data_IF_509784257684
#
_entry.id   IF_509784257684
#
_cell.length_a   1.000
_cell.length_b   1.000
_cell.length_c   1.000
_cell.angle_alpha   90.00
_cell.angle_beta   90.00
_cell.angle_gamma   90.00
#
_symmetry.space_group_name_H-M   'P 1'
#
loop_
_entity.id
_entity.type
_entity.pdbx_description
1 polymer ?
#
# COMPACT_ATOMS: atom_id res chain seq x y z
N UNK A 1 -6.94 -21.87 -4.85
CA UNK A 1 -8.23 -22.11 -3.99
C UNK A 1 -8.51 -20.59 -3.04
N UNK A 2 -7.51 -20.03 -1.88
CA UNK A 2 -7.46 -18.71 -1.97
C UNK A 2 -7.86 -17.67 -2.50
N UNK A 3 -7.20 -17.60 -3.77
CA UNK A 3 -6.83 -16.46 -4.96
C UNK A 3 -8.06 -16.24 -5.66
N UNK A 4 -8.81 -17.47 -5.67
CA UNK A 4 -10.18 -17.49 -5.97
C UNK A 4 -11.02 -16.62 -5.22
N UNK A 5 -11.09 -16.65 -3.73
CA UNK A 5 -11.98 -16.21 -2.74
C UNK A 5 -11.95 -14.44 -2.72
N UNK A 6 -10.75 -14.11 -2.75
CA UNK A 6 -10.48 -12.45 -2.97
C UNK A 6 -11.14 -11.85 -4.02
N UNK A 7 -10.64 -12.41 -5.27
CA UNK A 7 -11.45 -12.63 -6.56
C UNK A 7 -13.60 -12.16 -6.93
N UNK A 8 -13.81 -13.50 -5.80
CA UNK A 8 -15.18 -13.29 -6.11
C UNK A 8 -15.78 -12.67 -4.76
N UNK A 9 -15.23 -12.31 -3.80
CA UNK A 9 -15.44 -10.66 -3.22
C UNK A 9 -15.18 -9.52 -3.73
N UNK A 10 -14.32 -9.32 -4.14
CA UNK A 10 -13.85 -8.42 -5.15
C UNK A 10 -15.06 -7.74 -6.59
N UNK A 11 -14.99 -9.16 -7.11
CA UNK A 11 -15.42 -8.79 -8.20
C UNK A 11 -17.24 -9.28 -8.44
N UNK A 12 -17.80 -9.73 -7.15
CA UNK A 12 -19.55 -9.96 -6.78
C UNK A 12 -20.43 -8.74 -6.75
N UNK A 13 -19.59 -7.47 -6.46
CA UNK A 13 -20.36 -5.96 -6.57
C UNK A 13 -20.68 -5.05 -7.07
N UNK A 14 -19.58 -5.69 -8.51
CA UNK A 14 -19.51 -4.39 -9.53
C UNK A 14 -20.24 -5.05 -11.18
N UNK A 15 -21.09 -5.54 -10.90
CA UNK A 15 -22.14 -5.26 -12.09
C UNK A 15 -23.92 -5.42 -11.70
N UNK A 16 -24.58 -4.09 -11.87
CA UNK A 16 -25.47 -3.47 -12.24
C UNK A 16 -25.95 -2.34 -11.99
N UNK A 17 -26.61 -1.30 -13.32
CA UNK A 17 -27.48 -0.37 -13.04
C UNK A 17 -26.54 0.86 -12.64
N UNK A 18 -26.40 2.16 -13.16
CA UNK A 18 -27.10 2.26 -14.09
C UNK A 18 -26.64 3.42 -15.25
N UNK A 19 -26.99 3.51 -17.23
CA UNK A 19 -27.17 4.38 -17.71
C UNK A 19 -28.13 4.87 -17.37
N UNK A 20 -28.64 6.33 -17.11
CA UNK A 20 -29.39 7.02 -17.49
C UNK A 20 -29.37 8.54 -17.71
N UNK A 21 -29.84 8.87 -18.96
CA UNK A 21 -29.04 10.09 -19.42
C UNK A 21 -30.09 10.63 -18.43
N UNK A 22 -29.46 12.28 -17.59
CA UNK A 22 -30.43 13.58 -17.72
C UNK A 22 -29.77 14.43 -18.39
N UNK A 23 -30.28 15.43 -19.10
CA UNK A 23 -30.57 16.91 -19.53
C UNK A 23 -30.24 17.82 -18.74
N UNK A 24 -29.47 18.83 -18.69
CA UNK A 24 -29.15 20.08 -18.26
C UNK A 24 -30.59 20.67 -18.82
N UNK A 25 -31.01 21.86 -17.60
CA UNK A 25 -31.84 22.44 -17.33
C UNK A 25 -31.10 23.49 -16.59
N UNK A 26 -31.03 24.94 -17.44
CA UNK A 26 -30.21 25.89 -16.64
C UNK A 26 -31.70 26.55 -16.77
N UNK A 27 -31.74 27.12 -14.90
CA UNK A 27 -32.63 28.25 -14.55
C UNK A 27 -32.05 29.13 -13.35
N UNK A 28 -31.55 30.77 -13.76
CA UNK A 28 -31.03 31.90 -13.12
C UNK A 28 -32.59 32.28 -11.49
N UNK A 29 -31.59 32.74 -10.86
CA UNK A 29 -32.65 33.51 -10.41
C UNK A 29 -32.25 34.22 -8.50
N UNK A 30 -31.29 34.96 -8.27
CA UNK A 30 -32.19 35.95 -7.38
C UNK A 30 -32.00 35.88 -5.77
N UNK A 31 -31.13 36.76 -4.97
CA UNK A 31 -30.89 37.08 -3.95
C UNK A 31 -30.63 36.21 -2.33
N UNK A 32 -29.95 36.94 -1.73
CA UNK A 32 -29.25 36.27 -0.68
C UNK A 32 -29.16 37.77 0.43
N UNK A 33 -29.99 37.67 1.32
CA UNK A 33 -29.80 38.93 2.51
C UNK A 33 -28.80 38.37 2.84
N UNK A 34 -27.47 38.96 3.30
CA UNK A 34 -27.00 39.10 4.66
C UNK A 34 -27.17 39.33 5.74
N UNK A 35 -26.95 38.46 6.47
CA UNK A 35 -26.95 38.71 7.85
C UNK A 35 -25.62 37.80 8.55
N UNK A 36 -24.77 38.85 9.14
CA UNK A 36 -23.89 38.22 10.04
C UNK A 36 -23.59 36.58 10.62
N UNK A 37 -22.65 35.86 10.80
CA UNK A 37 -22.90 34.85 11.84
C UNK A 37 -21.33 34.56 11.78
N UNK A 38 -20.45 35.47 12.29
CA UNK A 38 -19.18 34.88 13.11
C UNK A 38 -19.22 33.63 13.82
N UNK A 39 -19.08 32.63 13.41
CA UNK A 39 -19.01 31.06 14.08
C UNK A 39 -17.65 30.57 14.02
N UNK A 40 -16.88 31.12 14.79
CA UNK A 40 -15.72 30.11 15.26
C UNK A 40 -15.50 28.91 14.24
N UNK A 41 -14.05 29.09 13.40
CA UNK A 41 -13.78 28.09 13.23
C UNK A 41 -13.06 27.21 14.19
N UNK A 42 -13.58 26.46 14.71
CA UNK A 42 -13.42 25.13 15.60
C UNK A 42 -12.66 24.04 14.56
N UNK A 43 -11.63 24.33 14.19
CA UNK A 43 -11.03 23.26 13.79
C UNK A 43 -11.08 21.64 14.17
N UNK A 44 -11.85 21.31 13.18
CA UNK A 44 -12.88 19.98 12.82
C UNK A 44 -11.30 19.58 12.22
N UNK A 45 -10.93 18.23 12.98
CA UNK A 45 -9.98 17.77 12.49
C UNK A 45 -10.30 16.43 11.45
N UNK A 46 -10.18 16.84 10.29
CA UNK A 46 -10.80 16.55 8.75
C UNK A 46 -10.94 14.92 8.84
N UNK A 47 -12.07 14.39 9.14
CA UNK A 47 -11.93 12.97 9.37
C UNK A 47 -11.16 12.52 8.04
N UNK A 48 -10.68 11.37 8.12
CA UNK A 48 -10.35 11.05 6.54
C UNK A 48 -11.40 10.43 5.48
N UNK A 49 -11.57 10.65 4.40
CA UNK A 49 -12.39 10.04 3.68
C UNK A 49 -11.62 8.94 2.73
N UNK A 50 -10.65 8.83 2.36
CA UNK A 50 -9.99 7.86 1.40
C UNK A 50 -8.53 7.80 2.08
N UNK A 51 -8.30 6.11 2.17
CA UNK A 51 -7.19 6.02 2.80
C UNK A 51 -6.53 5.38 1.76
N UNK A 52 -4.82 6.01 1.56
CA UNK A 52 -4.31 4.97 0.59
C UNK A 52 -2.78 4.58 0.71
N UNK A 53 -2.43 3.00 1.05
CA UNK A 53 -1.87 2.05 1.57
C UNK A 53 -0.73 2.16 0.52
N UNK A 54 0.60 2.54 0.50
CA UNK A 54 1.30 2.45 0.23
C UNK A 54 1.88 0.95 0.03
N UNK A 55 2.18 -0.16 -1.14
CA UNK A 55 2.55 -1.17 -0.55
C UNK A 55 4.01 -1.45 -1.16
N UNK A 56 4.76 -2.00 -0.64
CA UNK A 56 6.43 -2.36 -1.01
C UNK A 56 6.77 -3.35 0.31
N UNK A 57 7.83 -3.53 -0.06
CA UNK A 57 8.54 -4.87 0.50
C UNK A 57 9.15 -4.19 1.82
N UNK A 58 9.84 -2.94 1.70
CA UNK A 58 10.46 -1.79 2.48
C UNK A 58 12.39 -2.15 2.58
N UNK A 59 12.78 -1.51 3.68
CA UNK A 59 14.18 -1.79 3.65
C UNK A 59 14.70 -1.39 4.96
N UNK A 60 15.51 -2.22 5.28
CA UNK A 60 16.29 -1.28 6.34
C UNK A 60 16.61 0.26 6.80
N UNK A 61 16.53 0.54 7.95
CA UNK A 61 16.71 2.24 7.68
C UNK A 61 18.03 2.33 8.36
N UNK A 62 18.74 1.01 8.49
CA UNK A 62 19.84 0.76 9.31
C UNK A 62 20.61 -0.15 9.52
N UNK A 63 21.75 -0.26 9.17
CA UNK A 63 22.42 -1.61 9.48
C UNK A 63 22.04 -2.69 10.36
N UNK A 64 21.38 -1.72 11.81
CA UNK A 64 21.29 -2.55 12.64
C UNK A 64 19.71 -3.36 12.83
N UNK A 65 19.24 -3.18 11.66
CA UNK A 65 17.78 -3.87 11.36
C UNK A 65 17.43 -4.52 10.37
N UNK A 66 19.33 -4.99 9.63
CA UNK A 66 18.80 -6.08 8.46
C UNK A 66 18.83 -7.11 9.11
N UNK A 67 19.11 -8.10 10.46
CA UNK A 67 18.69 -9.27 10.75
C UNK A 67 17.21 -9.13 10.67
N UNK A 68 16.62 -8.34 11.31
CA UNK A 68 15.04 -8.38 11.49
C UNK A 68 14.23 -8.15 9.97
N UNK A 69 14.80 -7.89 9.45
CA UNK A 69 14.32 -7.29 7.59
C UNK A 69 14.30 -8.82 7.01
N UNK A 70 16.22 -9.72 7.19
CA UNK A 70 16.14 -10.63 6.65
C UNK A 70 15.27 -11.78 7.00
N UNK A 71 15.25 -11.78 8.84
CA UNK A 71 14.29 -12.81 9.38
C UNK A 71 12.40 -12.61 8.88
N UNK A 72 11.98 -11.57 8.92
CA UNK A 72 10.96 -11.43 8.21
C UNK A 72 10.44 -11.89 6.61
N UNK A 73 11.42 -11.99 6.16
CA UNK A 73 11.87 -12.37 4.69
C UNK A 73 11.97 -13.60 4.65
N UNK A 74 12.79 -14.45 5.12
CA UNK A 74 12.80 -15.73 5.19
C UNK A 74 11.91 -16.27 6.05
N UNK A 75 10.58 -15.98 6.79
CA UNK A 75 9.37 -16.35 7.27
C UNK A 75 8.83 -16.14 7.15
N UNK A 76 8.83 -15.22 5.69
CA UNK A 76 7.60 -15.60 4.38
C UNK A 76 7.25 -16.23 3.40
N UNK A 77 6.29 -17.29 3.80
CA UNK A 77 5.90 -18.53 2.76
C UNK A 77 5.23 -18.10 1.34
N UNK A 78 5.13 -16.62 1.44
CA UNK A 78 4.59 -16.24 -0.20
C UNK A 78 6.03 -16.15 -1.03
N UNK A 79 7.05 -15.93 -0.61
CA UNK A 79 8.38 -15.47 -1.04
C UNK A 79 9.27 -16.65 -1.35
N UNK A 80 9.69 -17.37 -0.01
CA UNK A 80 10.64 -18.35 0.32
C UNK A 80 10.16 -19.19 0.59
N UNK A 81 9.50 -20.58 0.35
CA UNK A 81 8.80 -21.73 1.07
C UNK A 81 10.01 -22.98 1.62
N UNK A 82 10.13 -22.73 2.80
CA UNK A 82 11.62 -23.33 3.17
C UNK A 82 10.76 -24.64 4.16
N UNK A 83 11.47 -25.57 4.40
CA UNK A 83 11.35 -27.26 5.26
C UNK A 83 11.60 -26.40 6.63
N UNK A 84 10.66 -26.46 7.52
CA UNK A 84 10.69 -26.13 8.99
C UNK A 84 11.07 -24.75 9.09
N UNK A 85 10.45 -23.95 8.28
CA UNK A 85 10.69 -21.91 8.03
C UNK A 85 10.65 -21.85 9.28
N UNK A 86 10.29 -22.09 10.55
CA UNK A 86 10.20 -21.41 11.90
C UNK A 86 11.48 -21.27 12.27
N UNK A 87 12.40 -22.38 11.47
CA UNK A 87 13.67 -22.69 12.31
C UNK A 87 14.76 -22.41 10.73
N UNK A 88 14.78 -22.76 9.62
CA UNK A 88 15.51 -22.54 9.18
C UNK A 88 15.45 -21.10 8.45
N UNK A 89 14.35 -19.99 8.98
CA UNK A 89 14.42 -18.98 8.27
C UNK A 89 15.18 -18.10 9.43
N UNK A 90 15.03 -18.26 10.85
CA UNK A 90 15.99 -16.96 11.46
C UNK A 90 17.56 -17.60 11.41
N UNK A 91 18.29 -18.91 11.15
CA UNK A 91 18.99 -19.75 10.70
C UNK A 91 20.07 -18.52 9.50
N UNK A 92 19.18 -18.60 8.35
CA UNK A 92 19.50 -18.32 7.28
C UNK A 92 19.60 -16.31 7.58
N UNK A 93 18.47 -15.91 8.09
CA UNK A 93 18.55 -14.51 8.47
C UNK A 93 19.84 -13.83 9.26
N UNK A 94 20.27 -15.00 10.31
CA UNK A 94 21.75 -14.70 10.93
C UNK A 94 23.10 -14.93 10.64
N UNK A 95 22.81 -16.16 9.38
CA UNK A 95 24.16 -16.10 8.82
C UNK A 95 24.46 -15.36 7.66
N UNK A 96 23.11 -14.89 7.00
CA UNK A 96 23.48 -13.59 5.86
C UNK A 96 23.62 -12.31 6.04
N UNK A 97 23.38 -11.79 7.52
CA UNK A 97 22.87 -10.62 8.07
C UNK A 97 24.69 -9.67 7.93
N UNK A 98 25.71 -10.59 8.03
CA UNK A 98 27.23 -9.99 7.97
C UNK A 98 27.25 -8.98 6.93
N UNK A 99 26.99 -10.52 5.70
CA UNK A 99 26.96 -9.90 4.15
C UNK A 99 26.23 -8.68 3.91
N UNK A 100 25.05 -8.80 4.09
CA UNK A 100 23.70 -7.69 3.56
C UNK A 100 23.88 -6.39 4.52
N UNK A 101 24.72 -6.58 6.05
CA UNK A 101 25.04 -5.40 6.51
C UNK A 101 26.16 -4.57 5.62
N UNK A 102 27.04 -5.29 5.31
CA UNK A 102 28.32 -4.63 4.60
C UNK A 102 27.74 -4.07 3.26
N UNK A 103 26.27 -4.27 2.49
CA UNK A 103 26.58 -4.45 1.25
C UNK A 103 25.16 -3.08 1.08
N UNK A 104 24.83 -2.80 2.69
CA UNK A 104 23.99 -1.86 3.41
C UNK A 104 24.94 -0.53 3.85
N UNK A 105 26.58 -0.84 3.82
CA UNK A 105 26.99 0.07 5.01
C UNK A 105 27.73 0.59 3.16
N UNK A 106 27.50 0.38 2.64
CA UNK A 106 28.57 0.35 0.77
C UNK A 106 27.69 1.38 0.34
N UNK A 107 26.37 1.63 0.83
CA UNK A 107 25.25 2.37 -0.04
C UNK A 107 25.18 3.53 0.58
N UNK A 108 25.50 3.83 2.20
CA UNK A 108 25.52 4.95 2.85
C UNK A 108 24.88 4.44 4.45
N UNK A 109 24.60 3.19 4.43
CA UNK A 109 24.13 2.51 5.85
C UNK A 109 22.80 2.16 5.86
N UNK A 110 22.02 2.27 4.89
CA UNK A 110 20.32 1.87 4.95
C UNK A 110 19.97 2.04 3.87
N UNK A 111 18.82 1.87 3.69
CA UNK A 111 17.82 1.75 2.99
C UNK A 111 16.98 3.44 2.74
N UNK A 112 16.95 3.94 1.59
CA UNK A 112 16.16 5.17 1.68
C UNK A 112 14.85 5.06 1.23
N UNK A 113 14.34 3.76 1.03
CA UNK A 113 12.47 3.71 0.79
C UNK A 113 11.93 3.95 1.56
N UNK A 114 12.39 4.33 2.98
CA UNK A 114 11.13 4.75 3.72
C UNK A 114 11.23 6.44 3.45
N UNK A 115 12.17 6.98 3.03
CA UNK A 115 12.00 8.67 2.92
C UNK A 115 11.28 8.83 1.82
N UNK A 116 11.95 7.90 0.20
CA UNK A 116 11.11 8.28 -0.81
C UNK A 116 9.69 7.91 -1.02
N UNK A 117 9.30 7.02 -0.21
CA UNK A 117 7.88 6.63 -0.05
C UNK A 117 6.98 7.75 0.49
N UNK A 118 7.83 8.34 1.34
CA UNK A 118 6.28 9.23 2.23
C UNK A 118 6.47 10.47 1.46
N UNK A 119 7.97 11.03 0.45
CA UNK A 119 8.18 12.40 -0.17
C UNK A 119 6.98 11.92 -1.36
N UNK A 120 6.93 11.19 -1.27
CA UNK A 120 6.26 10.27 -3.22
C UNK A 120 4.62 10.33 -2.24
N UNK A 121 4.08 10.12 -1.33
CA UNK A 121 3.25 9.60 -0.29
C UNK A 121 2.47 11.18 -0.30
N UNK A 122 3.39 12.08 0.19
CA UNK A 122 2.83 13.35 0.65
C UNK A 122 2.48 14.41 -0.71
N UNK A 123 3.25 14.10 -1.89
CA UNK A 123 3.31 14.60 -3.49
C UNK A 123 1.67 14.26 -3.31
N UNK A 124 1.78 12.94 -3.79
CA UNK A 124 0.39 12.13 -4.53
C UNK A 124 -0.66 12.84 -3.51
N UNK A 125 -0.74 12.79 -2.36
CA UNK A 125 -1.66 13.38 -0.99
C UNK A 125 -2.19 14.74 -1.68
N UNK A 126 -1.56 15.43 -1.90
CA UNK A 126 -1.16 17.07 -1.88
C UNK A 126 -1.92 17.22 -3.17
N UNK A 127 -1.82 16.16 -4.55
CA UNK A 127 -2.20 16.72 -6.03
C UNK A 127 -3.57 15.87 -5.86
N UNK A 128 -3.98 14.48 -5.24
CA UNK A 128 -5.22 13.83 -5.09
C UNK A 128 -6.29 15.17 -4.44
N UNK A 129 -6.01 15.67 -3.61
CA UNK A 129 -7.13 16.57 -2.27
C UNK A 129 -7.50 17.53 -3.54
N UNK A 130 -6.35 18.53 -4.28
CA UNK A 130 -7.05 18.65 -5.73
C UNK A 130 -7.74 18.47 -6.78
N UNK A 131 -7.34 16.99 -7.55
CA UNK A 131 -7.85 16.68 -8.77
C UNK A 131 -9.43 16.02 -7.70
N UNK A 132 -9.49 15.55 -7.27
CA UNK A 132 -10.77 14.67 -6.45
C UNK A 132 -11.58 15.43 -4.90
N UNK A 133 -11.60 16.37 -4.87
CA UNK A 133 -12.42 16.74 -4.25
C UNK A 133 -13.24 16.61 -3.40
N UNK A 134 -14.15 15.35 -3.91
CA UNK A 134 -15.32 15.05 -3.15
C UNK A 134 -14.97 13.34 -2.41
N UNK A 135 -13.21 13.20 -2.97
CA UNK A 135 -13.05 12.25 -1.66
C UNK A 135 -12.02 12.15 -1.16
N UNK A 136 -11.54 13.43 -0.97
CA UNK A 136 -10.74 13.81 -0.17
C UNK A 136 -11.69 14.18 0.82
N UNK A 137 -10.79 14.68 2.22
CA UNK A 137 -9.36 14.53 2.42
C UNK A 137 -8.98 12.92 2.41
N UNK A 138 -7.54 13.26 1.15
CA UNK A 138 -6.78 12.03 1.17
C UNK A 138 -5.91 11.43 2.85
N UNK A 139 -5.28 10.50 2.99
CA UNK A 139 -4.40 10.21 3.70
C UNK A 139 -3.76 8.73 2.90
N UNK A 140 -2.46 8.74 3.20
CA UNK A 140 -1.16 7.82 2.54
C UNK A 140 -0.86 7.06 3.97
N UNK A 141 -0.52 5.82 3.24
CA UNK A 141 -0.20 5.24 4.34
C UNK A 141 0.93 4.12 4.22
N UNK A 142 2.49 3.80 4.92
CA UNK A 142 2.77 3.16 4.40
C UNK A 142 2.85 1.79 4.70
N UNK A 143 3.01 0.51 3.90
CA UNK A 143 2.29 -0.47 4.13
C UNK A 143 3.93 -1.55 3.56
N UNK A 144 4.97 -1.44 4.64
CA UNK A 144 5.70 -2.19 4.17
C UNK A 144 5.98 -3.82 4.75
N UNK A 145 6.42 -4.72 4.17
CA UNK A 145 6.64 -6.34 4.40
C UNK A 145 7.20 -6.63 5.41
N UNK A 146 8.22 -6.23 5.28
CA UNK A 146 9.31 -6.83 6.50
C UNK A 146 10.42 -6.00 7.35
N UNK A 147 9.76 -4.87 6.85
CA UNK A 147 9.90 -3.17 8.11
C UNK A 147 9.10 -2.98 8.55
N UNK A 148 9.31 -1.85 9.53
CA UNK A 148 8.36 -0.88 9.94
C UNK A 148 8.34 0.17 8.51
N UNK A 149 6.76 0.83 9.04
CA UNK A 149 5.80 0.51 9.02
C UNK A 149 5.13 -0.81 8.65
N UNK A 150 5.16 -1.64 9.53
CA UNK A 150 4.46 -3.16 9.07
C UNK A 150 2.83 -3.44 8.47
N UNK A 151 2.53 -3.91 7.75
CA UNK A 151 1.57 -3.45 6.73
C UNK A 151 -0.03 -3.84 7.99
N UNK A 152 0.47 -5.01 8.83
CA UNK A 152 -0.26 -5.00 10.12
C UNK A 152 -0.31 -4.25 10.60
N UNK A 153 0.90 -3.32 11.00
CA UNK A 153 0.43 -1.91 12.01
C UNK A 153 -0.17 -1.40 11.71
N UNK A 154 -0.23 -1.00 10.24
CA UNK A 154 -0.52 0.39 9.01
C UNK A 154 -1.65 -0.24 9.16
N UNK A 155 -2.08 -1.40 9.52
CA UNK A 155 -3.81 -1.60 9.51
C UNK A 155 -4.66 -1.31 10.67
N UNK A 156 -3.75 -2.07 11.62
CA UNK A 156 -4.20 -1.12 12.63
C UNK A 156 -4.27 0.53 13.01
N UNK A 157 -3.83 1.42 12.10
CA UNK A 157 -3.97 2.61 12.39
C UNK A 157 -4.87 2.88 11.62
N UNK A 158 -5.25 2.36 10.06
CA UNK A 158 -6.50 2.40 9.36
C UNK A 158 -7.46 2.19 10.00
N UNK A 159 -7.86 1.11 10.79
CA UNK A 159 -9.11 1.07 11.15
C UNK A 159 -9.18 2.04 12.75
N UNK A 160 -8.03 2.41 13.02
CA UNK A 160 -8.25 3.85 14.02
C UNK A 160 -9.26 5.04 13.39
N UNK A 161 -8.37 4.77 12.15
CA UNK A 161 -8.89 6.80 11.36
C UNK A 161 -9.94 6.43 10.57
N UNK A 162 -10.87 5.23 10.46
CA UNK A 162 -12.40 5.01 9.93
C UNK A 162 -12.03 5.85 8.74
N UNK A 163 -11.74 5.23 7.76
CA UNK A 163 -11.79 5.98 6.08
C UNK A 163 -13.34 5.68 5.85
N UNK A 164 -13.48 5.70 4.57
CA UNK A 164 -14.85 5.36 4.22
C UNK A 164 -14.74 3.97 3.00
N UNK A 165 -13.31 4.92 2.45
CA UNK A 165 -12.43 3.87 1.78
C UNK A 165 -11.29 3.88 1.24
N UNK A 166 -10.88 2.57 1.23
CA UNK A 166 -9.56 2.45 1.22
C UNK A 166 -9.01 1.90 0.25
N UNK A 167 -7.12 2.06 -0.95
CA UNK A 167 -7.25 1.69 -1.50
C UNK A 167 -5.62 1.24 -1.75
N UNK A 168 -5.63 -0.15 -1.74
CA UNK A 168 -4.20 -0.82 -1.37
C UNK A 168 -3.37 -0.69 -2.98
N UNK A 169 -2.72 -0.36 -2.60
CA UNK A 169 -1.90 0.61 -4.15
C UNK A 169 -0.26 -0.31 -3.68
N UNK A 170 0.44 -0.67 -4.65
CA UNK A 170 1.16 -1.17 -5.31
C UNK A 170 2.59 -0.45 -5.21
N UNK A 171 3.31 -0.67 -5.00
CA UNK A 171 4.37 0.25 -5.38
C UNK A 171 5.63 -0.22 -6.40
N UNK A 172 4.98 -1.62 -6.74
CA UNK A 172 5.50 -1.83 -7.62
C UNK A 172 4.52 -2.60 -9.49
N UNK A 173 5.37 -1.83 -10.13
CA UNK A 173 4.37 -1.65 -11.34
C UNK A 173 4.24 -2.38 -12.25
N UNK A 174 5.11 -3.84 -12.20
CA UNK A 174 5.19 -4.76 -12.57
C UNK A 174 4.32 -5.96 -11.78
N UNK A 175 3.58 -6.95 -11.73
CA UNK A 175 3.18 -7.59 -10.76
C UNK A 175 3.88 -8.78 -10.55
N UNK A 176 3.96 -9.20 -9.37
CA UNK A 176 4.69 -10.69 -9.11
C UNK A 176 3.86 -11.43 -8.00
N UNK A 177 3.84 -12.60 -7.61
CA UNK A 177 3.04 -12.96 -6.46
C UNK A 177 4.18 -13.07 -5.64
N UNK A 178 5.59 -13.33 -5.47
CA UNK A 178 6.26 -12.41 -4.57
C UNK A 178 6.50 -11.34 -3.93
N UNK A 179 6.09 -9.96 -4.64
CA UNK A 179 5.88 -8.79 -4.06
C UNK A 179 4.27 -8.18 -3.89
N UNK A 180 3.72 -8.22 -4.99
CA UNK A 180 2.52 -7.43 -4.62
C UNK A 180 1.45 -8.83 -4.01
N UNK A 181 1.43 -9.52 -4.93
CA UNK A 181 1.05 -10.58 -4.06
C UNK A 181 1.23 -11.03 -2.72
N UNK A 182 2.16 -11.04 -1.82
CA UNK A 182 2.70 -11.60 -0.82
C UNK A 182 1.83 -9.76 0.29
N UNK A 183 2.20 -8.76 -0.13
CA UNK A 183 1.76 -7.76 0.35
C UNK A 183 0.14 -7.87 0.72
N UNK A 184 -0.40 -8.15 -0.82
CA UNK A 184 -2.22 -8.44 -0.74
C UNK A 184 -2.40 -9.42 -0.07
N UNK A 185 -1.97 -10.57 0.24
CA UNK A 185 -2.29 -11.77 1.02
C UNK A 185 -2.01 -11.53 2.76
N UNK A 186 -1.04 -10.12 3.24
CA UNK A 186 -1.03 -10.13 4.12
C UNK A 186 -1.93 -9.42 5.24
N UNK A 187 -2.24 -8.17 4.12
CA UNK A 187 -4.01 -7.76 4.08
C UNK A 187 -5.04 -9.01 5.02
N UNK A 188 -5.30 -9.82 3.54
CA UNK A 188 -6.11 -10.83 4.13
C UNK A 188 -5.69 -11.50 5.10
N UNK A 189 -4.95 -12.28 5.54
CA UNK A 189 -4.15 -12.92 6.66
C UNK A 189 -4.25 -11.71 7.48
N UNK A 190 -4.40 -10.49 8.17
CA UNK A 190 -4.66 -10.13 8.97
C UNK A 190 -6.22 -9.90 9.51
N UNK A 191 -6.85 -9.53 8.38
CA UNK A 191 -8.54 -9.62 8.49
C UNK A 191 -9.13 -10.96 9.02
N UNK A 192 -8.32 -12.55 8.31
CA UNK A 192 -8.89 -13.56 9.23
C UNK A 192 -8.45 -13.59 9.95
N UNK A 193 -7.36 -13.43 10.70
CA UNK A 193 -6.87 -13.44 11.85
C UNK A 193 -7.68 -12.50 13.04
N UNK A 194 -7.90 -11.73 12.60
CA UNK A 194 -8.71 -10.70 13.77
C UNK A 194 -10.15 -11.11 13.82
N UNK A 195 -10.90 -12.01 12.51
CA UNK A 195 -12.22 -11.86 12.40
C UNK A 195 -12.35 -13.92 13.41
N UNK A 196 -11.07 -14.54 12.90
CA UNK A 196 -10.75 -15.52 14.61
C UNK A 196 -11.05 -15.25 15.76
N UNK A 197 -10.21 -14.41 16.02
CA UNK A 197 -10.10 -13.68 17.55
C UNK A 197 -10.82 -13.32 18.46
N UNK A 198 -12.01 -12.48 16.99
CA UNK A 198 -13.56 -11.48 17.45
C UNK A 198 -14.21 -12.80 18.03
N UNK A 199 -14.65 -14.25 17.28
CA UNK A 199 -15.18 -15.05 17.48
C UNK A 199 -14.87 -16.20 18.84
N UNK A 200 -13.81 -16.06 18.41
CA UNK A 200 -13.01 -17.19 20.31
C UNK A 200 -13.43 -16.37 21.33
N UNK A 201 -13.22 -15.08 21.21
CA UNK A 201 -13.55 -14.17 22.59
C UNK A 201 -14.80 -13.83 22.46
N UNK A 202 -16.27 -14.51 21.80
CA UNK A 202 -17.15 -14.25 21.98
C UNK A 202 -18.19 -15.68 22.40
N UNK A 203 -17.21 -16.96 22.43
CA UNK A 203 -17.52 -18.11 22.43
C UNK A 203 -17.01 -18.32 23.75
N UNK A 204 -16.35 -17.99 24.86
CA UNK A 204 -15.74 -17.63 26.13
C UNK A 204 -16.11 -17.11 26.98
N UNK A 205 -17.46 -15.90 26.52
CA UNK A 205 -18.11 -15.01 27.41
C UNK A 205 -19.58 -15.27 27.61
N UNK A 206 -19.61 -15.48 28.97
CA UNK A 206 -21.05 -15.19 29.00
C UNK A 206 -22.59 -14.28 28.53
N UNK A 207 -23.38 -14.81 27.74
CA UNK A 207 -23.61 -13.66 26.99
C UNK A 207 -24.30 -12.32 27.73
N UNK A 208 -23.55 -11.18 27.98
CA UNK A 208 -23.78 -9.57 28.39
C UNK A 208 -24.58 -9.03 27.18
N UNK A 209 -25.95 -8.70 27.71
CA UNK A 209 -26.96 -8.06 26.88
C UNK A 209 -26.46 -7.15 26.61
N UNK A 210 -25.48 -6.21 26.95
CA UNK A 210 -25.57 -5.01 27.07
C UNK A 210 -24.29 -4.66 26.36
N UNK A 211 -23.32 -5.46 26.02
CA UNK A 211 -22.14 -5.08 24.99
C UNK A 211 -22.09 -5.24 23.66
N UNK A 212 -23.45 -5.60 23.37
CA UNK A 212 -24.28 -5.69 22.04
C UNK A 212 -24.01 -4.73 20.98
N UNK A 213 -23.91 -3.24 21.51
CA UNK A 213 -23.23 -2.26 21.02
C UNK A 213 -22.03 -1.39 20.64
N UNK A 214 -20.97 -2.43 21.35
CA UNK A 214 -19.58 -1.72 20.47
C UNK A 214 -19.18 -2.67 19.61
N UNK A 215 -19.65 -2.51 17.94
CA UNK A 215 -19.84 -3.42 17.17
C UNK A 215 -18.43 -4.00 16.66
N UNK A 216 -18.23 -4.81 16.07
CA UNK A 216 -17.58 -5.83 15.40
C UNK A 216 -17.81 -5.47 13.50
N UNK A 217 -16.68 -4.13 13.80
CA UNK A 217 -16.35 -3.38 12.29
C UNK A 217 -15.57 -4.72 11.68
N UNK A 218 -16.28 -5.59 11.05
CA UNK A 218 -15.46 -6.57 9.80
C UNK A 218 -15.28 -6.02 8.58
N UNK A 219 -14.54 -6.59 7.80
CA UNK A 219 -13.90 -5.93 6.40
C UNK A 219 -15.05 -5.51 5.86
N UNK A 220 -16.62 -5.50 5.75
CA UNK A 220 -17.62 -5.23 5.54
C UNK A 220 -18.05 -3.50 5.54
N UNK A 221 -17.53 -2.92 6.58
CA UNK A 221 -17.70 -1.88 6.81
C UNK A 221 -16.75 -1.09 6.01
N UNK A 222 -15.70 -0.84 4.90
CA UNK A 222 -14.54 -0.50 4.45
C UNK A 222 -15.09 -0.65 3.28
N UNK A 223 -14.62 0.35 2.24
CA UNK A 223 -15.08 -0.08 0.57
C UNK A 223 -13.69 0.02 0.68
N UNK A 224 -12.97 -1.23 0.66
CA UNK A 224 -11.40 -2.26 -0.11
C UNK A 224 -11.37 -1.52 -1.78
N UNK A 225 -10.30 -1.07 -2.27
CA UNK A 225 -9.94 -1.46 -3.71
C UNK A 225 -8.47 -1.47 -3.94
N UNK A 226 -8.33 -1.96 -5.08
CA UNK A 226 -6.60 -2.32 -5.25
C UNK A 226 -6.36 -1.80 -6.27
N UNK A 227 -4.81 -1.29 -6.21
CA UNK A 227 -3.99 -0.79 -7.96
C UNK A 227 -2.96 -1.87 -7.65
N UNK A 228 -3.09 -3.44 -8.54
CA UNK A 228 -2.44 -4.48 -8.31
C UNK A 228 -1.29 -4.07 -9.07
N UNK A 229 -1.37 -3.73 -10.52
CA UNK A 229 -0.29 -3.35 -11.48
C UNK A 229 -0.56 -2.08 -12.23
N UNK A 230 0.30 -1.47 -12.69
CA UNK A 230 0.30 -0.24 -13.46
C UNK A 230 2.29 0.07 -14.97
N UNK A 231 2.14 -1.09 -15.14
CA UNK A 231 3.66 -0.82 -15.58
C UNK A 231 3.60 -0.19 -16.72
N UNK A 232 2.37 0.13 -17.31
CA UNK A 232 2.13 0.91 -18.92
C UNK A 232 1.56 2.68 -18.54
N UNK A 233 1.70 2.77 -17.16
CA UNK A 233 1.40 4.37 -17.14
C UNK A 233 1.93 5.01 -17.25
N UNK A 234 1.29 5.92 -18.23
CA UNK A 234 2.13 6.96 -19.06
C UNK A 234 3.22 8.05 -18.41
N UNK A 235 3.02 8.44 -16.60
CA UNK A 235 3.64 9.23 -16.15
C UNK A 235 5.08 8.09 -15.79
N UNK A 236 4.65 6.96 -15.33
CA UNK A 236 5.94 6.29 -15.04
C UNK A 236 6.70 6.13 -16.36
N UNK A 237 5.87 5.78 -17.31
CA UNK A 237 6.72 5.93 -18.64
C UNK A 237 7.71 6.90 -19.27
N UNK A 238 6.80 8.27 -18.89
CA UNK A 238 7.65 9.19 -19.39
C UNK A 238 8.69 9.48 -18.24
N UNK A 239 8.41 9.48 -17.18
CA UNK A 239 9.57 9.77 -16.06
C UNK A 239 10.85 8.33 -16.36
N UNK A 240 10.98 7.16 -16.76
CA UNK A 240 11.87 6.25 -17.27
C UNK A 240 12.86 7.00 -18.36
N UNK A 241 11.58 7.55 -19.29
CA UNK A 241 12.02 8.25 -20.64
C UNK A 241 13.03 9.35 -20.21
N UNK A 242 12.56 10.17 -19.81
CA UNK A 242 13.55 11.37 -19.04
C UNK A 242 14.74 11.05 -18.58
N UNK A 243 14.35 10.16 -17.39
CA UNK A 243 15.65 9.91 -16.57
C UNK A 243 17.01 9.14 -18.07
N UNK A 244 16.16 8.35 -19.09
CA UNK A 244 17.40 7.65 -19.83
C UNK A 244 17.93 8.77 -20.27
N UNK A 245 17.20 9.70 -21.16
CA UNK A 245 17.70 11.10 -21.52
C UNK A 245 18.61 12.08 -20.84
N UNK A 246 18.61 11.86 -19.59
CA UNK A 246 19.23 12.73 -18.64
C UNK A 246 20.61 12.04 -19.07
N UNK A 247 20.62 10.83 -18.75
CA UNK A 247 21.79 10.19 -18.09
C UNK A 247 22.71 10.24 -19.86
N UNK A 248 22.08 9.84 -20.42
CA UNK A 248 22.72 9.69 -22.24
C UNK A 248 22.64 11.36 -22.40
N UNK A 249 22.73 12.25 -21.94
CA UNK A 249 22.82 13.48 -22.11
C UNK A 249 24.40 13.62 -21.25
N UNK A 250 24.66 12.90 -20.57
CA UNK A 250 25.71 12.61 -20.03
C UNK A 250 27.29 12.15 -20.60
N UNK A 251 27.08 11.14 -21.78
CA UNK A 251 28.13 10.86 -22.53
C UNK A 251 28.22 11.89 -24.20
N UNK A 252 29.62 11.56 -24.09
CA UNK A 252 29.99 12.37 -25.29
C UNK A 252 28.96 12.59 -26.38
N UNK A 253 28.64 13.24 -27.69
CA UNK A 253 27.73 13.27 -28.34
C UNK A 253 28.31 12.31 -29.24
N UNK A 254 29.32 12.21 -29.46
CA UNK A 254 30.49 10.98 -30.96
C UNK A 254 29.99 9.67 -30.70
N UNK A 255 29.60 9.37 -29.02
CA UNK A 255 29.63 7.68 -28.96
C UNK A 255 27.79 7.82 -28.62
N UNK A 256 27.22 9.04 -28.31
CA UNK A 256 25.75 8.83 -27.56
C UNK A 256 25.02 7.54 -28.42
N UNK A 257 25.39 7.83 -29.52
CA UNK A 257 24.11 6.38 -30.24
C UNK A 257 24.69 5.63 -30.39
N UNK A 258 26.17 4.83 -29.74
CA UNK A 258 26.48 3.39 -30.03
C UNK A 258 26.26 3.13 -28.29
N UNK A 259 25.69 4.07 -27.58
CA UNK A 259 25.45 3.74 -25.95
C UNK A 259 24.51 2.14 -26.07
N UNK A 260 24.53 1.33 -25.80
CA UNK A 260 23.90 -0.09 -25.17
C UNK A 260 22.49 0.28 -23.48
N UNK A 261 21.51 0.47 -23.70
CA UNK A 261 20.70 0.56 -22.96
C UNK A 261 20.24 -0.76 -22.48
N UNK A 262 20.40 -1.54 -20.80
CA UNK A 262 20.67 -2.46 -20.31
C UNK A 262 19.47 -2.13 -19.29
N UNK A 263 17.98 -2.88 -19.60
CA UNK A 263 16.70 -2.92 -18.60
C UNK A 263 17.89 -4.31 -17.71
N UNK A 264 18.11 -3.65 -16.49
CA UNK A 264 18.26 -4.51 -15.16
C UNK A 264 16.63 -4.99 -14.46
N UNK A 265 16.25 -5.99 -14.21
CA UNK A 265 15.23 -5.95 -13.17
C UNK A 265 16.03 -7.11 -12.32
N UNK A 266 15.16 -7.36 -11.11
CA UNK A 266 15.30 -8.70 -10.25
C UNK A 266 15.02 -9.99 -10.43
N UNK A 267 15.95 -10.67 -10.86
CA UNK A 267 14.94 -11.96 -11.33
C UNK A 267 14.59 -12.67 -10.11
N UNK A 268 13.35 -13.22 -11.14
CA UNK A 268 12.51 -14.50 -10.25
C UNK A 268 13.47 -15.70 -10.31
N UNK A 269 13.22 -17.06 -9.49
CA UNK A 269 13.14 -18.29 -9.49
C UNK A 269 12.50 -19.27 -10.11
N UNK A 270 12.90 -20.37 -11.48
CA UNK A 270 12.75 -20.32 -12.94
C UNK A 270 11.06 -21.42 -12.18
N UNK A 271 10.94 -21.24 -10.40
CA UNK A 271 9.93 -22.42 -10.50
C UNK A 271 8.64 -21.52 -10.02
N UNK A 272 8.94 -20.32 -9.87
CA UNK A 272 7.41 -19.13 -9.87
C UNK A 272 7.54 -18.18 -10.74
N UNK A 273 7.92 -18.23 -11.86
CA UNK A 273 8.18 -17.87 -13.37
C UNK A 273 6.99 -18.60 -13.85
#
# INVERSE_FOLDING_TARGET
MLSSYLKLQFSSKLVTSCLSNTTIRTTTGVSATQQDNQKSNQFQSSQVNTGIILLNMGGPETTDEVYDFLNRLFSDKDIIPLPAQKTLGPLIARRRTPSIQEQYAKIGGGSPIKMWTKKQGEGMVKLLDQISPSTAPHKYYIGFRYVKPLTEMTLDEIEKDRPQRIIAFTQYPQYSCSTTGSSLNAIARYYTAKTRKSKLEKDDQIPDKNKSMINSHTLNDLQWSVIDRWQTHPGFIEAFVENIRNELGKFPDNVRNDVVILFSAHSLPMSVS
#
